data_IF_317935324211
#
_entry.id   IF_317935324211
#
_cell.length_a   1.000
_cell.length_b   1.000
_cell.length_c   1.000
_cell.angle_alpha   90.00
_cell.angle_beta   90.00
_cell.angle_gamma   90.00
#
_symmetry.space_group_name_H-M   'P 1'
#
loop_
_entity.id
_entity.type
_entity.pdbx_description
1 polymer ?
#
# COMPACT_ATOMS: atom_id res chain seq x y z
N UNK A 1 -23.48 4.63 6.61
CA UNK A 1 -23.40 4.37 7.94
C UNK A 1 -24.87 3.25 7.96
N UNK A 2 -26.20 2.64 7.47
CA UNK A 2 -26.79 1.89 7.34
C UNK A 2 -26.75 1.15 6.10
N UNK A 3 -25.86 1.47 4.96
CA UNK A 3 -25.83 0.50 3.59
C UNK A 3 -24.52 -0.96 4.36
N UNK A 4 -23.76 -0.12 5.01
CA UNK A 4 -22.75 -1.23 5.61
C UNK A 4 -23.67 -2.29 6.35
N UNK A 5 -24.65 -2.19 7.47
CA UNK A 5 -25.63 -2.74 7.71
C UNK A 5 -26.29 -3.94 6.98
N UNK A 6 -27.35 -3.06 6.03
CA UNK A 6 -28.24 -3.79 5.63
C UNK A 6 -27.88 -4.51 4.66
N UNK A 7 -27.11 -4.40 3.92
CA UNK A 7 -26.04 -5.27 3.37
C UNK A 7 -25.90 -6.56 2.96
N UNK A 8 -25.09 -7.10 4.31
CA UNK A 8 -24.93 -8.21 5.09
C UNK A 8 -26.23 -9.14 4.54
N UNK A 9 -27.19 -8.57 5.07
CA UNK A 9 -28.63 -8.98 5.86
C UNK A 9 -29.31 -9.65 4.15
N UNK A 10 -29.26 -8.46 3.74
CA UNK A 10 -30.41 -8.81 2.80
C UNK A 10 -29.69 -9.34 1.35
N UNK A 11 -28.09 -9.43 1.21
CA UNK A 11 -27.46 -10.14 0.07
C UNK A 11 -27.04 -11.59 1.09
N UNK A 12 -26.81 -11.85 2.05
CA UNK A 12 -27.32 -13.12 2.40
C UNK A 12 -28.93 -14.10 2.61
N UNK A 13 -29.47 -12.93 2.05
CA UNK A 13 -30.79 -13.75 1.89
C UNK A 13 -31.27 -13.88 0.60
N UNK A 14 -30.63 -13.14 -0.17
CA UNK A 14 -30.72 -13.09 -1.74
C UNK A 14 -29.85 -14.64 -2.37
N UNK A 15 -29.00 -14.94 -1.67
CA UNK A 15 -27.92 -16.04 -1.38
C UNK A 15 -28.57 -17.40 -1.56
N UNK A 16 -29.68 -17.26 -0.12
CA UNK A 16 -30.26 -18.22 0.03
C UNK A 16 -31.39 -18.56 -0.18
N UNK A 17 -32.47 -17.72 -1.03
CA UNK A 17 -33.41 -17.77 -1.78
C UNK A 17 -33.50 -17.07 -3.12
N UNK A 18 -32.50 -17.74 -4.13
CA UNK A 18 -32.24 -17.11 -5.47
C UNK A 18 -33.41 -17.77 -5.98
N UNK A 19 -33.89 -16.54 -6.90
CA UNK A 19 -34.93 -16.52 -7.96
C UNK A 19 -36.34 -16.73 -7.04
N UNK A 20 -36.49 -16.51 -5.87
CA UNK A 20 -37.70 -16.63 -5.18
C UNK A 20 -38.34 -15.06 -5.16
N UNK A 21 -39.51 -14.95 -5.35
CA UNK A 21 -40.41 -13.76 -5.51
C UNK A 21 -40.72 -13.47 -3.73
N UNK A 22 -40.48 -12.35 -3.45
CA UNK A 22 -40.91 -12.61 -1.89
C UNK A 22 -41.85 -12.37 -1.75
N UNK A 23 -43.12 -12.91 -2.32
CA UNK A 23 -44.32 -12.78 -1.81
C UNK A 23 -44.14 -14.53 -1.62
N UNK A 24 -43.47 -15.37 -1.93
CA UNK A 24 -43.42 -16.79 -2.02
C UNK A 24 -42.36 -17.40 -1.51
N UNK A 25 -41.19 -16.69 -1.14
CA UNK A 25 -40.08 -16.57 -0.05
C UNK A 25 -40.51 -17.38 1.54
N UNK A 26 -39.95 -18.18 2.10
CA UNK A 26 -40.14 -19.00 3.34
C UNK A 26 -38.71 -18.34 4.38
N UNK A 27 -39.60 -17.17 5.03
CA UNK A 27 -38.68 -16.54 5.86
C UNK A 27 -38.34 -17.66 7.16
N UNK A 28 -38.67 -17.96 7.24
CA UNK A 28 -37.98 -19.54 8.18
C UNK A 28 -36.34 -19.32 7.73
N UNK A 29 -35.59 -18.94 6.66
CA UNK A 29 -34.36 -18.98 6.22
C UNK A 29 -33.68 -18.02 7.15
N UNK A 30 -34.35 -17.13 7.61
CA UNK A 30 -33.50 -15.83 8.54
C UNK A 30 -32.76 -16.52 9.56
N UNK A 31 -33.74 -17.48 10.26
CA UNK A 31 -33.41 -18.34 11.78
C UNK A 31 -32.63 -19.42 11.68
N UNK A 32 -32.20 -19.61 10.02
CA UNK A 32 -31.32 -21.10 10.37
C UNK A 32 -29.75 -20.28 10.65
N UNK A 33 -28.75 -21.37 11.29
CA UNK A 33 -27.43 -21.35 11.47
C UNK A 33 -26.72 -20.57 9.82
N UNK A 34 -27.43 -21.40 9.15
CA UNK A 34 -26.31 -20.97 7.66
C UNK A 34 -26.16 -20.02 7.20
N UNK A 35 -27.78 -19.02 7.56
CA UNK A 35 -27.88 -17.59 6.99
C UNK A 35 -27.14 -16.79 8.12
N UNK A 36 -27.08 -16.94 9.37
CA UNK A 36 -26.89 -16.54 10.54
C UNK A 36 -25.05 -16.35 10.20
N UNK A 37 -24.42 -17.28 9.90
CA UNK A 37 -23.09 -17.31 9.59
C UNK A 37 -22.50 -16.77 8.10
N UNK A 38 -23.74 -16.83 6.72
CA UNK A 38 -23.47 -15.78 5.90
C UNK A 38 -23.80 -14.30 6.23
N UNK A 39 -24.72 -13.89 6.95
CA UNK A 39 -24.14 -12.52 7.77
C UNK A 39 -23.37 -12.32 8.56
N UNK A 40 -22.71 -12.68 8.96
CA UNK A 40 -21.54 -13.05 9.52
C UNK A 40 -20.25 -12.43 8.76
N UNK A 41 -19.78 -13.39 7.96
CA UNK A 41 -19.24 -13.51 7.07
C UNK A 41 -19.05 -12.22 5.91
N UNK A 42 -20.25 -11.81 5.17
CA UNK A 42 -20.49 -10.65 4.70
C UNK A 42 -20.19 -9.28 5.31
N UNK A 43 -20.23 -9.16 6.80
CA UNK A 43 -20.12 -8.10 7.50
C UNK A 43 -18.62 -8.30 7.65
N UNK A 44 -17.95 -9.39 7.40
CA UNK A 44 -16.40 -9.03 8.16
C UNK A 44 -16.03 -8.78 6.87
N UNK A 45 -16.26 -8.91 5.50
CA UNK A 45 -15.84 -8.71 4.38
C UNK A 45 -16.15 -7.42 4.11
N UNK A 46 -17.12 -6.80 4.42
CA UNK A 46 -17.62 -5.06 4.39
C UNK A 46 -16.48 -4.42 5.80
N UNK A 47 -16.24 -5.01 6.46
CA UNK A 47 -15.15 -4.23 7.60
C UNK A 47 -13.99 -4.32 6.83
N UNK A 48 -13.25 -5.85 6.28
CA UNK A 48 -11.90 -5.85 5.99
C UNK A 48 -12.05 -4.70 4.73
N UNK A 49 -13.00 -4.81 3.72
CA UNK A 49 -13.23 -3.41 2.64
C UNK A 49 -12.91 -1.73 3.08
N UNK A 50 -13.78 -1.49 3.49
CA UNK A 50 -13.75 -0.31 5.63
C UNK A 50 -12.56 -0.14 5.07
N UNK A 51 -11.48 -1.33 5.92
CA UNK A 51 -10.15 -1.14 6.36
C UNK A 51 -9.27 -0.85 5.05
N UNK A 52 -9.39 -1.72 4.29
CA UNK A 52 -8.82 -1.42 2.89
C UNK A 52 -8.67 -0.07 1.81
N UNK A 53 -10.23 0.67 2.37
CA UNK A 53 -9.96 1.98 1.65
C UNK A 53 -9.42 2.69 2.61
N UNK A 54 -9.72 2.41 3.62
CA UNK A 54 -8.56 3.65 4.85
C UNK A 54 -7.02 3.87 4.77
N UNK A 55 -7.34 2.31 4.37
CA UNK A 55 -5.06 2.15 3.85
C UNK A 55 -4.78 2.44 2.37
N UNK A 56 -5.73 2.22 1.61
CA UNK A 56 -5.64 3.31 -0.07
C UNK A 56 -5.48 4.86 0.10
N UNK A 57 -6.42 5.37 0.51
CA UNK A 57 -6.53 6.84 0.84
C UNK A 57 -5.07 7.28 1.55
N UNK A 58 -4.98 6.88 2.68
CA UNK A 58 -3.47 6.73 3.39
C UNK A 58 -2.29 6.51 2.09
N UNK A 59 -2.49 5.87 1.21
CA UNK A 59 -1.08 5.89 0.87
C UNK A 59 -1.20 6.27 -0.42
N UNK A 60 -2.37 6.35 -0.73
CA UNK A 60 -2.20 7.69 -2.19
C UNK A 60 -1.87 9.30 -1.40
N UNK A 61 -1.91 9.38 -0.25
CA UNK A 61 -1.69 10.37 0.26
C UNK A 61 -0.29 10.92 0.60
N UNK A 62 0.57 9.51 0.73
CA UNK A 62 1.88 9.33 1.36
C UNK A 62 2.36 9.45 0.17
N UNK A 63 1.64 8.72 -0.72
CA UNK A 63 2.89 9.11 -2.42
C UNK A 63 2.48 9.92 -2.81
N UNK A 64 1.64 11.29 -2.86
CA UNK A 64 1.18 12.60 -3.25
C UNK A 64 0.90 12.77 -4.56
N UNK A 65 -0.10 11.54 -4.85
CA UNK A 65 -0.41 10.83 -5.97
C UNK A 65 -1.86 12.06 -6.11
N UNK A 66 -2.43 12.69 -5.16
CA UNK A 66 -3.87 13.01 -4.70
C UNK A 66 -3.31 14.23 -3.75
N UNK A 67 -3.26 15.26 -4.45
CA UNK A 67 -2.79 16.32 -3.64
C UNK A 67 -4.03 17.69 -3.79
N UNK A 68 -4.93 17.27 -4.82
CA UNK A 68 -6.14 17.62 -5.24
C UNK A 68 -6.97 17.14 -4.43
N UNK A 69 -8.38 17.72 -3.98
CA UNK A 69 -9.45 17.77 -3.67
C UNK A 69 -10.24 16.90 -4.69
N UNK A 70 -10.15 16.69 -6.19
CA UNK A 70 -10.75 16.42 -7.55
C UNK A 70 -10.07 14.76 -7.65
N UNK A 71 -8.78 14.39 -7.43
CA UNK A 71 -8.08 13.80 -6.96
C UNK A 71 -8.49 12.50 -6.13
N UNK A 72 -8.68 13.35 -5.26
CA UNK A 72 -9.71 12.12 -3.89
C UNK A 72 -10.96 11.77 -4.44
N UNK A 73 -11.80 12.83 -5.05
CA UNK A 73 -13.23 12.10 -5.47
C UNK A 73 -12.90 10.86 -6.86
N UNK A 74 -11.97 11.02 -7.53
CA UNK A 74 -11.11 9.82 -8.75
C UNK A 74 -10.98 9.20 -7.94
N UNK A 75 -9.81 9.12 -7.12
CA UNK A 75 -9.80 7.59 -6.65
C UNK A 75 -10.39 7.36 -5.49
N UNK A 76 -11.38 7.52 -5.05
CA UNK A 76 -12.52 7.33 -4.12
C UNK A 76 -13.65 6.66 -5.06
N UNK A 77 -13.90 6.98 -6.40
CA UNK A 77 -14.87 6.17 -7.49
C UNK A 77 -14.27 5.20 -7.53
N UNK A 78 -12.32 5.02 -8.03
CA UNK A 78 -11.90 4.37 -8.39
C UNK A 78 -12.49 2.87 -8.20
N UNK A 79 -12.19 3.37 -6.17
CA UNK A 79 -11.59 2.30 -5.39
C UNK A 79 -13.07 1.66 -5.09
N UNK A 80 -14.58 2.07 -5.33
CA UNK A 80 -15.68 1.93 -5.47
C UNK A 80 -16.03 0.99 -6.31
N UNK A 81 -15.12 1.06 -7.39
CA UNK A 81 -15.98 0.20 -8.98
C UNK A 81 -15.06 -0.91 -8.53
N UNK A 82 -13.67 -0.91 -7.87
CA UNK A 82 -13.11 -2.00 -7.94
C UNK A 82 -13.14 -3.19 -6.73
N UNK A 83 -13.92 -2.15 -5.77
CA UNK A 83 -14.31 -2.81 -4.73
C UNK A 83 -15.83 -3.79 -5.16
N UNK A 84 -16.86 -2.64 -5.92
CA UNK A 84 -18.17 -3.43 -6.43
C UNK A 84 -17.81 -4.75 -7.18
N UNK A 85 -16.49 -4.36 -8.12
CA UNK A 85 -16.62 -5.73 -8.78
C UNK A 85 -15.83 -7.02 -8.08
N UNK A 86 -15.38 -6.26 -7.00
CA UNK A 86 -14.35 -7.72 -6.24
C UNK A 86 -15.72 -8.32 -5.27
N UNK A 87 -16.79 -7.90 -5.28
CA UNK A 87 -18.19 -8.34 -4.28
C UNK A 87 -19.20 -9.31 -5.54
N UNK A 88 -18.84 -8.95 -6.68
CA UNK A 88 -19.70 -9.66 -7.85
C UNK A 88 -19.35 -11.31 -7.25
N UNK A 89 -20.48 -11.80 -7.24
CA UNK A 89 -20.77 -13.25 -6.77
C UNK A 89 -20.07 -13.92 -7.85
N UNK A 90 -19.41 -15.05 -8.22
CA UNK A 90 -19.52 -15.80 -9.15
C UNK A 90 -20.99 -17.17 -9.22
N UNK A 91 -21.53 -16.50 -9.91
CA UNK A 91 -22.88 -17.17 -10.00
C UNK A 91 -22.76 -18.78 -9.96
N UNK A 92 -23.96 -19.67 -8.83
CA UNK A 92 -23.94 -20.93 -9.02
C UNK A 92 -24.12 -21.57 -9.97
N UNK A 93 -22.99 -22.47 -10.46
CA UNK A 93 -23.40 -23.32 -11.76
C UNK A 93 -24.83 -24.20 -11.80
N UNK A 94 -25.59 -23.80 -12.96
CA UNK A 94 -26.57 -24.99 -13.51
C UNK A 94 -26.23 -25.86 -13.30
N UNK A 95 -27.07 -27.27 -13.32
CA UNK A 95 -26.91 -28.66 -13.44
C UNK A 95 -25.93 -29.00 -14.52
N UNK A 96 -26.47 -28.48 -15.43
CA UNK A 96 -25.95 -28.36 -17.06
C UNK A 96 -24.26 -28.15 -16.91
N UNK A 97 -24.39 -26.92 -16.48
CA UNK A 97 -22.67 -26.00 -16.56
C UNK A 97 -21.83 -27.11 -15.40
N UNK A 98 -22.08 -27.86 -14.87
CA UNK A 98 -21.78 -28.59 -13.45
C UNK A 98 -21.62 -29.53 -14.27
N UNK A 99 -22.68 -30.53 -15.21
CA UNK A 99 -21.77 -31.75 -15.98
C UNK A 99 -20.97 -31.73 -16.70
N UNK A 100 -21.38 -30.60 -17.41
CA UNK A 100 -20.58 -29.57 -18.72
C UNK A 100 -19.06 -29.88 -18.36
N UNK A 101 -18.81 -29.40 -17.10
CA UNK A 101 -17.69 -29.25 -16.49
C UNK A 101 -16.51 -30.14 -16.27
N UNK A 102 -17.84 -31.26 -16.18
CA UNK A 102 -16.69 -32.74 -15.79
C UNK A 102 -15.70 -32.77 -16.86
N UNK A 103 -16.17 -32.17 -18.08
CA UNK A 103 -15.78 -33.01 -19.76
C UNK A 103 -14.44 -32.03 -20.08
N UNK A 104 -14.64 -30.55 -19.29
CA UNK A 104 -13.28 -29.91 -19.78
C UNK A 104 -12.01 -30.18 -19.28
N UNK A 105 -11.03 -30.61 -19.95
CA UNK A 105 -9.88 -30.31 -19.37
C UNK A 105 -9.27 -29.03 -18.56
N UNK A 106 -9.55 -28.83 -17.46
CA UNK A 106 -9.76 -27.05 -17.22
C UNK A 106 -8.33 -27.15 -16.65
N UNK A 107 -7.54 -26.36 -17.73
CA UNK A 107 -5.99 -25.71 -17.11
C UNK A 107 -6.88 -24.53 -15.64
N UNK A 108 -5.52 -24.47 -14.88
CA UNK A 108 -5.68 -23.87 -13.45
C UNK A 108 -6.00 -22.45 -13.99
N UNK A 109 -5.38 -21.86 -14.71
CA UNK A 109 -5.74 -20.51 -14.54
C UNK A 109 -7.32 -19.90 -15.34
N UNK A 110 -7.89 -21.11 -15.84
CA UNK A 110 -9.60 -20.30 -16.41
C UNK A 110 -10.60 -19.71 -14.79
N UNK A 111 -9.80 -20.38 -13.93
CA UNK A 111 -10.44 -20.07 -12.76
C UNK A 111 -10.37 -18.82 -12.29
N UNK A 112 -8.95 -17.95 -12.64
CA UNK A 112 -8.14 -16.69 -12.04
C UNK A 112 -8.77 -15.96 -12.79
N UNK A 113 -9.52 -15.62 -13.75
CA UNK A 113 -10.40 -14.86 -14.38
C UNK A 113 -11.76 -14.30 -14.06
N UNK A 114 -12.16 -15.28 -13.49
CA UNK A 114 -13.32 -15.74 -13.10
C UNK A 114 -13.80 -15.03 -11.37
N UNK A 115 -12.72 -14.68 -11.13
CA UNK A 115 -12.08 -14.24 -9.71
C UNK A 115 -12.01 -12.94 -9.72
N UNK A 116 -13.26 -11.34 -10.11
CA UNK A 116 -12.97 -10.39 -10.40
C UNK A 116 -11.60 -9.89 -8.66
N UNK A 117 -11.89 -10.07 -7.96
CA UNK A 117 -11.05 -9.70 -6.53
C UNK A 117 -9.47 -9.72 -7.13
N UNK A 118 -9.37 -11.19 -7.92
CA UNK A 118 -7.39 -11.28 -8.31
C UNK A 118 -7.26 -10.40 -8.94
N UNK A 119 -8.09 -9.91 -10.27
CA UNK A 119 -7.74 -9.53 -11.26
C UNK A 119 -7.43 -7.52 -10.74
N UNK A 120 -8.39 -7.06 -9.87
CA UNK A 120 -8.54 -5.50 -8.87
C UNK A 120 -6.96 -5.89 -8.12
N UNK A 121 -6.54 -6.96 -7.09
CA UNK A 121 -5.23 -7.02 -6.41
C UNK A 121 -3.86 -7.27 -7.37
N UNK A 122 -4.27 -7.87 -8.58
CA UNK A 122 -3.22 -7.56 -9.73
C UNK A 122 -2.51 -6.47 -10.16
N UNK A 123 -3.72 -5.51 -10.65
CA UNK A 123 -3.47 -4.56 -10.75
C UNK A 123 -3.20 -2.99 -10.29
N UNK A 124 -3.63 -2.98 -8.29
CA UNK A 124 -2.87 -2.72 -7.39
C UNK A 124 -1.66 -3.08 -7.28
N UNK A 125 -1.09 -4.28 -7.33
CA UNK A 125 0.18 -4.29 -7.31
C UNK A 125 1.23 -3.77 -8.30
N UNK A 126 0.68 -3.58 -9.79
CA UNK A 126 1.49 -3.45 -10.53
C UNK A 126 1.30 -1.84 -10.59
N UNK A 127 0.51 -1.24 -10.08
CA UNK A 127 0.16 0.12 -9.58
C UNK A 127 1.62 0.73 -8.40
N UNK A 128 1.67 -0.09 -7.79
CA UNK A 128 2.40 0.07 -6.27
C UNK A 128 3.89 0.07 -6.80
N UNK A 129 4.21 -1.46 -7.65
CA UNK A 129 5.47 -1.07 -8.32
C UNK A 129 5.53 -0.46 -9.33
N UNK A 130 5.01 0.70 -9.95
CA UNK A 130 5.17 1.48 -11.12
C UNK A 130 6.11 2.22 -10.09
N UNK A 131 7.44 2.87 -11.09
CA UNK A 131 8.65 3.30 -10.50
C UNK A 131 8.77 4.58 -10.01
N UNK A 132 7.56 5.67 -10.00
CA UNK A 132 7.11 6.78 -9.20
C UNK A 132 6.72 6.57 -7.80
N UNK A 133 5.89 5.75 -8.08
CA UNK A 133 5.01 5.61 -6.91
C UNK A 133 5.72 4.98 -5.83
N UNK A 134 6.39 3.82 -6.16
CA UNK A 134 7.75 2.38 -5.54
C UNK A 134 9.03 3.77 -4.27
N UNK A 135 9.76 4.60 -5.84
CA UNK A 135 10.50 5.18 -4.83
C UNK A 135 9.69 6.50 -4.03
N UNK A 136 8.47 6.95 -4.18
CA UNK A 136 7.79 8.10 -2.79
C UNK A 136 7.63 6.52 -1.34
N UNK A 137 7.34 5.42 -1.84
CA UNK A 137 6.80 4.71 -0.91
C UNK A 137 8.22 4.66 -0.12
N UNK A 138 8.83 4.04 -0.78
CA UNK A 138 10.42 3.89 0.05
C UNK A 138 10.94 4.72 0.47
N UNK A 139 11.13 6.15 -0.29
CA UNK A 139 11.58 7.33 0.52
C UNK A 139 10.54 7.81 1.44
N UNK A 140 9.55 7.51 1.83
CA UNK A 140 8.79 8.12 3.30
C UNK A 140 9.19 6.80 3.98
N UNK A 141 9.57 5.32 3.50
CA UNK A 141 9.65 4.47 4.68
C UNK A 141 11.14 4.61 5.30
N UNK A 142 11.72 4.86 4.30
CA UNK A 142 13.05 5.13 4.89
C UNK A 142 13.24 6.23 5.54
N UNK A 143 13.17 7.28 5.48
CA UNK A 143 12.79 8.80 6.19
C UNK A 143 12.12 8.46 7.75
N UNK A 144 10.67 7.43 7.78
CA UNK A 144 10.14 6.97 9.31
C UNK A 144 11.25 5.91 9.64
N UNK A 145 12.16 5.49 9.12
CA UNK A 145 13.02 4.39 9.84
C UNK A 145 14.55 5.17 10.10
N UNK A 146 14.49 6.08 10.03
CA UNK A 146 15.40 7.24 9.66
C UNK A 146 17.21 7.02 9.21
N UNK A 147 16.90 6.20 8.36
CA UNK A 147 17.70 5.38 7.00
C UNK A 147 17.84 6.29 6.04
N UNK A 148 17.19 7.18 5.22
CA UNK A 148 17.23 7.79 4.46
C UNK A 148 15.68 8.91 3.90
N UNK A 149 15.49 9.17 2.52
CA UNK A 149 14.34 9.83 2.11
C UNK A 149 14.72 11.02 2.21
N UNK A 150 15.78 11.60 2.69
CA UNK A 150 15.78 13.30 2.76
C UNK A 150 15.25 13.31 4.31
N UNK A 151 15.91 12.59 5.53
CA UNK A 151 16.29 13.11 6.55
C UNK A 151 17.51 13.88 6.60
N UNK A 152 17.58 14.92 7.65
CA UNK A 152 18.43 16.40 7.35
C UNK A 152 19.16 15.54 8.89
N UNK A 153 20.70 15.69 8.52
CA UNK A 153 21.18 15.11 9.62
C UNK A 153 22.58 15.81 9.70
N UNK A 154 23.25 16.68 10.70
CA UNK A 154 24.85 16.82 10.87
C UNK A 154 25.91 15.19 11.30
N UNK A 155 26.51 15.09 10.52
CA UNK A 155 27.56 14.07 11.34
C UNK A 155 28.64 14.42 11.41
N UNK A 156 29.39 14.01 12.96
CA UNK A 156 30.63 13.79 12.97
C UNK A 156 31.55 12.97 12.54
N UNK A 157 32.68 13.14 12.27
CA UNK A 157 33.89 12.54 12.17
C UNK A 157 35.37 12.66 12.67
N UNK A 158 36.30 12.36 12.54
CA UNK A 158 37.75 12.43 12.17
C UNK A 158 38.22 12.62 11.62
N UNK A 159 39.30 13.97 11.68
CA UNK A 159 40.07 14.17 10.12
C UNK A 159 41.45 13.27 10.08
N UNK A 160 41.44 12.25 11.21
CA UNK A 160 42.86 11.63 10.96
C UNK A 160 42.30 10.14 10.87
N UNK A 161 40.84 10.07 10.12
CA UNK A 161 40.50 8.42 9.21
C UNK A 161 40.93 8.89 8.05
N UNK A 162 41.50 7.66 7.48
CA UNK A 162 41.87 6.98 6.10
C UNK A 162 40.66 7.21 4.99
N UNK A 163 39.63 8.05 5.92
CA UNK A 163 39.05 8.30 4.15
C UNK A 163 38.75 9.67 4.07
N UNK A 164 38.83 10.21 2.80
CA UNK A 164 39.06 10.94 2.33
C UNK A 164 37.32 12.24 2.49
N UNK A 165 37.16 13.02 3.12
CA UNK A 165 35.91 13.48 3.39
C UNK A 165 35.80 14.99 2.21
N UNK A 166 34.94 15.07 1.04
CA UNK A 166 34.85 16.55 0.35
C UNK A 166 35.04 17.89 1.24
N UNK A 167 35.58 18.61 0.99
CA UNK A 167 36.06 19.61 1.38
C UNK A 167 34.84 21.02 1.86
N UNK A 168 34.20 20.94 0.84
CA UNK A 168 32.73 21.83 0.42
C UNK A 168 31.79 20.99 2.14
N UNK A 169 31.80 19.85 2.87
CA UNK A 169 30.49 19.30 3.16
C UNK A 169 31.28 19.52 4.79
N UNK A 170 32.30 20.03 5.44
CA UNK A 170 32.77 20.48 6.78
C UNK A 170 32.49 21.76 6.71
N UNK A 171 31.68 22.06 8.23
CA UNK A 171 31.10 23.22 8.02
C UNK A 171 32.58 23.90 9.54
N UNK A 172 32.76 22.84 10.89
CA UNK A 172 33.34 23.62 11.76
C UNK A 172 34.28 22.18 11.92
N UNK A 173 35.86 22.09 12.21
CA UNK A 173 36.85 21.12 12.99
C UNK A 173 37.05 22.22 14.15
N UNK A 174 37.49 21.29 15.37
CA UNK A 174 37.71 21.67 16.31
C UNK A 174 39.30 21.20 16.72
N UNK A 175 40.41 21.66 16.51
CA UNK A 175 41.86 21.85 16.08
C UNK A 175 42.26 20.46 15.79
N UNK A 176 41.95 19.37 16.67
CA UNK A 176 42.34 18.37 16.69
C UNK A 176 41.78 16.60 16.79
N UNK A 177 40.40 17.04 17.29
CA UNK A 177 39.27 15.97 17.97
C UNK A 177 38.08 15.64 17.09
N UNK A 178 37.85 16.40 16.36
CA UNK A 178 36.59 15.85 15.29
C UNK A 178 36.24 17.24 14.18
N UNK A 179 35.84 17.17 13.47
CA UNK A 179 35.15 17.82 12.18
C UNK A 179 33.35 17.59 12.27
N UNK A 180 33.18 18.76 12.12
CA UNK A 180 31.33 18.48 11.91
C UNK A 180 30.98 18.70 10.71
N UNK A 181 29.87 18.03 10.06
CA UNK A 181 29.37 18.50 8.31
C UNK A 181 28.43 19.40 8.85
N UNK A 182 28.31 19.97 7.32
CA UNK A 182 26.87 20.97 7.40
C UNK A 182 25.86 20.46 7.65
N UNK A 183 24.76 20.53 7.57
CA UNK A 183 23.19 20.13 7.40
C UNK A 183 22.84 19.47 6.07
N UNK A 184 23.34 17.79 6.35
CA UNK A 184 23.18 16.68 5.26
C UNK A 184 21.94 16.33 4.86
N UNK A 185 21.50 16.28 4.11
CA UNK A 185 20.14 15.45 3.42
C UNK A 185 20.26 14.19 2.88
N UNK A 186 19.94 13.39 4.09
CA UNK A 186 20.63 11.85 3.52
C UNK A 186 19.52 10.87 2.92
N UNK A 187 19.37 10.47 1.63
CA UNK A 187 18.85 10.19 0.75
C UNK A 187 18.42 8.17 0.97
N UNK A 188 20.03 8.20 0.79
CA UNK A 188 19.74 6.44 1.30
C UNK A 188 21.43 6.09 1.98
N UNK A 189 21.19 5.47 3.54
CA UNK A 189 22.01 4.53 4.17
C UNK A 189 22.31 3.17 4.37
N UNK A 190 22.81 3.04 3.60
CA UNK A 190 22.72 1.29 3.29
C UNK A 190 23.88 0.70 3.48
N UNK A 191 24.93 -0.40 3.64
CA UNK A 191 25.79 -0.96 3.60
C UNK A 191 27.29 -0.52 3.86
N UNK A 192 27.08 0.71 4.64
CA UNK A 192 28.53 1.09 4.92
C UNK A 192 28.39 2.31 4.48
N UNK A 193 27.82 2.88 3.29
CA UNK A 193 27.70 4.38 2.56
C UNK A 193 26.83 4.73 3.05
N UNK A 194 26.86 6.44 3.04
CA UNK A 194 26.04 6.93 2.97
C UNK A 194 25.70 8.31 2.38
N UNK A 195 24.76 7.87 1.18
CA UNK A 195 24.09 8.90 -0.10
C UNK A 195 23.18 10.16 0.63
N UNK A 196 24.32 11.16 0.41
CA UNK A 196 23.76 12.89 0.91
C UNK A 196 23.45 13.82 -0.32
N UNK A 197 22.61 14.29 -0.05
CA UNK A 197 22.51 15.30 -1.05
C UNK A 197 23.06 16.51 -0.20
N UNK A 198 23.80 17.30 -0.98
CA UNK A 198 24.09 19.12 -0.35
C UNK A 198 23.19 19.94 -0.74
N UNK A 199 22.92 20.96 0.07
CA UNK A 199 22.21 22.06 -0.29
C UNK A 199 23.68 22.86 -0.46
N UNK A 200 23.47 23.14 -1.63
CA UNK A 200 24.54 23.59 -2.60
C UNK A 200 24.19 25.27 -3.93
N UNK A 201 24.78 26.13 -3.94
CA UNK A 201 24.60 26.78 -5.08
C UNK A 201 24.92 26.06 -6.58
N UNK A 202 25.83 25.36 -6.57
CA UNK A 202 26.13 24.83 -7.22
C UNK A 202 25.21 23.27 -8.47
N UNK A 203 24.52 23.54 -7.59
CA UNK A 203 23.09 22.48 -7.88
C UNK A 203 23.13 20.71 -6.78
N UNK A 204 22.25 20.10 -6.96
CA UNK A 204 21.85 18.98 -5.58
C UNK A 204 22.72 17.65 -6.27
N UNK A 205 23.63 18.18 -6.21
CA UNK A 205 24.92 16.87 -6.73
C UNK A 205 25.06 16.03 -5.65
N UNK A 206 24.36 14.61 -5.35
CA UNK A 206 24.45 13.27 -4.46
C UNK A 206 26.32 12.78 -4.70
N UNK A 207 26.13 12.67 -3.12
CA UNK A 207 27.57 12.52 -2.69
C UNK A 207 28.03 10.56 -1.97
N UNK A 208 28.75 10.16 -2.47
CA UNK A 208 28.50 8.43 -1.09
C UNK A 208 29.72 8.99 -0.20
N UNK A 209 29.09 9.44 0.96
CA UNK A 209 30.00 9.53 2.34
C UNK A 209 30.45 8.03 2.70
N UNK A 210 31.38 7.47 3.71
CA UNK A 210 31.70 6.18 4.70
C UNK A 210 30.77 6.39 5.47
N UNK A 211 29.79 5.82 5.77
CA UNK A 211 28.89 5.94 7.01
C UNK A 211 29.76 5.39 8.12
N UNK A 212 30.65 4.05 8.13
CA UNK A 212 31.12 3.42 9.05
C UNK A 212 32.02 4.29 10.18
N UNK A 213 32.33 5.78 9.99
CA UNK A 213 33.16 6.47 10.38
C UNK A 213 32.72 7.60 10.68
N UNK A 214 31.30 7.92 10.48
CA UNK A 214 30.64 9.19 10.58
C UNK A 214 29.35 8.81 11.50
N UNK A 215 29.35 9.89 12.67
CA UNK A 215 28.58 9.13 13.65
C UNK A 215 27.42 10.75 13.61
N UNK A 216 26.09 10.83 13.46
CA UNK A 216 24.66 11.43 13.62
C UNK A 216 24.73 12.16 15.18
N UNK A 217 25.15 13.24 14.98
CA UNK A 217 24.32 14.11 15.99
C UNK A 217 22.79 14.34 16.23
N UNK A 218 22.72 13.85 17.28
CA UNK A 218 21.06 13.94 17.49
C UNK A 218 21.14 15.47 18.48
N UNK A 219 20.10 16.09 17.72
CA UNK A 219 19.69 17.31 18.44
C UNK A 219 18.38 17.12 19.35
#
# INVERSE_FOLDING_TARGET
>A
MFWGISIPFLYSFYILTPNQSLIKCDFRVLFTSKYIYLVFNYYFIVLFSNMSFLIYIRLMMLAEVVSSVEGFYIASLIFVIFSYVSFVPVRPKNEFEKISSKYIVRYRLDGLYKRPPIIVCLITILFCLYPPVASKIAGKSLYFLGLGGGVERVYYYTPDSRVRIPSGITEKCDTDSYCQTKLLKVILGVGGVLYVRMDSDDGDKLIGLPSKNMFPIIK
#
